data_IF_558643837758
#
_entry.id   IF_558643837758
#
_cell.length_a   1.000
_cell.length_b   1.000
_cell.length_c   1.000
_cell.angle_alpha   90.00
_cell.angle_beta   90.00
_cell.angle_gamma   90.00
#
_symmetry.space_group_name_H-M   'P 1'
#
loop_
_entity.id
_entity.type
_entity.pdbx_description
1 polymer ?
#
# COMPACT_ATOMS: atom_id res chain seq x y z
N UNK A 1 17.08 -26.62 20.31
CA UNK A 1 17.09 -25.51 18.60
C UNK A 1 16.22 -24.87 19.05
N UNK A 2 17.73 -23.12 19.29
CA UNK A 2 18.14 -22.51 19.92
C UNK A 2 17.31 -21.19 19.62
N UNK A 3 16.10 -20.46 20.53
CA UNK A 3 15.41 -19.81 20.53
C UNK A 3 16.63 -18.11 20.18
N UNK A 4 17.31 -17.73 20.73
CA UNK A 4 18.39 -16.72 20.42
C UNK A 4 19.01 -16.83 18.93
N UNK A 5 19.23 -17.47 18.63
CA UNK A 5 19.18 -17.41 16.71
C UNK A 5 18.40 -17.00 15.97
N UNK A 6 16.92 -17.13 15.88
CA UNK A 6 15.63 -16.99 15.97
C UNK A 6 15.67 -15.58 16.20
N UNK A 7 15.71 -14.49 16.74
CA UNK A 7 15.19 -13.49 16.96
C UNK A 7 16.40 -12.39 16.88
N UNK A 8 17.47 -12.68 16.70
CA UNK A 8 19.12 -12.57 15.59
C UNK A 8 18.33 -12.26 14.12
N UNK A 9 18.56 -13.20 13.82
CA UNK A 9 17.85 -13.09 12.57
C UNK A 9 16.56 -11.97 12.02
N UNK A 10 15.64 -12.75 13.30
CA UNK A 10 14.32 -11.23 13.10
C UNK A 10 15.03 -9.62 12.98
N UNK A 11 15.90 -9.78 13.81
CA UNK A 11 16.35 -8.54 14.32
C UNK A 11 16.92 -7.89 12.43
N UNK A 12 17.78 -9.29 12.05
CA UNK A 12 18.64 -8.22 10.51
C UNK A 12 17.40 -8.72 9.43
N UNK A 13 16.52 -8.83 9.72
CA UNK A 13 15.60 -9.06 8.74
C UNK A 13 14.53 -7.54 9.08
N UNK A 14 14.04 -7.12 10.13
CA UNK A 14 13.27 -5.92 10.33
C UNK A 14 14.39 -4.90 9.75
N UNK A 15 15.96 -4.68 10.12
CA UNK A 15 16.52 -3.84 9.31
C UNK A 15 16.87 -3.74 8.37
N UNK A 16 17.19 -5.05 7.26
CA UNK A 16 16.68 -5.06 5.79
C UNK A 16 15.73 -4.74 5.20
N UNK A 17 14.57 -4.53 5.88
CA UNK A 17 13.28 -4.67 5.38
C UNK A 17 13.13 -2.67 5.20
N UNK A 18 13.30 -2.23 6.49
CA UNK A 18 13.78 -0.55 6.98
C UNK A 18 14.48 -0.07 5.94
N UNK A 19 15.89 -0.38 5.83
CA UNK A 19 16.85 -0.04 4.54
C UNK A 19 16.15 -0.29 3.05
N UNK A 20 15.42 -1.07 2.55
CA UNK A 20 14.59 -0.84 1.45
C UNK A 20 13.23 0.30 1.59
N UNK A 21 12.37 0.17 2.39
CA UNK A 21 11.54 1.17 2.72
C UNK A 21 12.52 2.56 2.37
N UNK A 22 13.80 3.26 3.40
CA UNK A 22 13.75 3.95 3.20
C UNK A 22 14.90 4.10 1.55
N UNK A 23 15.33 3.63 1.29
CA UNK A 23 15.95 3.50 -0.11
C UNK A 23 14.30 3.76 -1.34
N UNK A 24 13.55 2.83 -1.15
CA UNK A 24 12.25 3.40 -2.15
C UNK A 24 11.72 4.87 -1.78
N UNK A 25 11.61 5.33 -0.81
CA UNK A 25 11.05 6.27 -0.25
C UNK A 25 11.57 7.43 -0.48
N UNK A 26 13.41 7.24 -0.63
CA UNK A 26 14.06 8.26 -0.90
C UNK A 26 14.33 8.47 -2.55
N UNK A 27 13.80 7.23 -3.03
CA UNK A 27 13.83 7.67 -4.70
C UNK A 27 12.59 7.98 -5.24
N UNK A 28 11.36 7.67 -4.35
CA UNK A 28 10.34 8.43 -5.12
C UNK A 28 9.96 10.17 -4.53
N UNK A 29 11.09 10.50 -3.50
CA UNK A 29 11.04 12.05 -3.38
C UNK A 29 12.04 12.80 -3.80
N UNK A 30 13.31 12.15 -4.59
CA UNK A 30 14.35 12.60 -5.20
C UNK A 30 14.08 12.07 -6.73
N UNK A 31 13.31 11.66 -7.07
CA UNK A 31 12.67 11.10 -8.89
C UNK A 31 11.25 11.89 -9.10
N UNK A 32 10.67 12.70 -7.76
CA UNK A 32 9.54 13.51 -7.48
C UNK A 32 8.55 12.86 -8.49
N UNK A 33 8.46 11.34 -8.01
CA UNK A 33 6.85 10.51 -8.21
C UNK A 33 6.00 10.65 -7.31
N UNK A 34 6.32 10.97 -5.83
CA UNK A 34 5.58 10.89 -4.91
C UNK A 34 4.56 11.92 -5.03
N UNK A 35 3.54 12.11 -5.18
CA UNK A 35 2.31 13.04 -5.21
C UNK A 35 1.82 13.05 -3.47
N UNK A 36 1.05 14.33 -3.52
CA UNK A 36 0.21 14.85 -1.82
C UNK A 36 0.14 13.20 -1.42
N UNK A 37 0.07 13.09 -0.28
CA UNK A 37 0.43 13.67 1.34
C UNK A 37 2.42 13.32 0.88
N UNK A 38 3.26 14.54 1.20
CA UNK A 38 4.76 14.54 1.19
C UNK A 38 5.30 15.29 2.34
N UNK A 39 6.62 14.58 3.17
CA UNK A 39 7.28 13.28 2.12
C UNK A 39 7.23 11.97 2.85
N UNK A 40 7.19 11.33 2.20
CA UNK A 40 6.62 9.91 2.21
C UNK A 40 6.90 8.47 3.06
N UNK A 41 8.20 9.35 3.83
CA UNK A 41 8.61 8.50 5.05
C UNK A 41 7.62 8.23 6.16
N UNK A 42 7.57 6.88 6.36
CA UNK A 42 6.65 6.56 7.68
C UNK A 42 5.87 6.31 7.16
N UNK A 43 5.04 5.92 5.91
CA UNK A 43 3.83 5.98 5.85
C UNK A 43 3.69 4.86 3.92
N UNK A 44 2.27 4.72 3.95
CA UNK A 44 2.22 4.24 2.66
C UNK A 44 1.80 5.32 1.68
N UNK A 45 3.29 5.64 0.43
CA UNK A 45 3.44 6.64 -0.68
C UNK A 45 2.19 6.90 -1.17
N UNK A 46 1.47 8.34 -1.72
CA UNK A 46 0.90 8.45 -2.86
C UNK A 46 1.89 8.66 -4.14
N UNK A 47 1.05 8.38 -4.97
CA UNK A 47 2.31 8.38 -6.15
C UNK A 47 1.76 8.60 -7.05
N UNK A 48 2.72 9.46 -8.61
CA UNK A 48 2.11 9.52 -9.53
C UNK A 48 1.77 8.39 -11.00
N UNK A 49 0.47 8.36 -11.01
CA UNK A 49 -0.17 7.28 -11.84
C UNK A 49 -0.69 6.61 -10.91
N UNK A 50 -0.75 6.53 -9.84
CA UNK A 50 -2.14 5.98 -9.10
C UNK A 50 -2.99 5.46 -9.90
N UNK A 51 -3.79 6.60 -10.26
CA UNK A 51 -5.06 6.40 -11.21
C UNK A 51 -4.87 5.42 -12.01
N UNK A 52 -3.91 5.22 -12.61
CA UNK A 52 -3.71 4.04 -14.25
C UNK A 52 -3.69 2.62 -12.94
N UNK A 53 -2.56 2.80 -11.99
CA UNK A 53 -2.47 1.34 -11.02
C UNK A 53 -3.88 1.08 -10.96
N UNK A 54 -4.61 1.80 -10.14
CA UNK A 54 -5.95 1.54 -9.71
C UNK A 54 -6.83 0.99 -10.54
N UNK A 55 -7.18 1.81 -11.98
CA UNK A 55 -7.94 1.29 -13.41
C UNK A 55 -7.26 -0.14 -13.29
N UNK A 56 -5.89 -0.55 -13.58
CA UNK A 56 -5.67 -1.61 -14.02
C UNK A 56 -6.10 -2.79 -13.23
N UNK A 57 -5.74 -2.32 -11.64
CA UNK A 57 -6.34 -3.62 -10.73
C UNK A 57 -7.70 -3.79 -10.82
N UNK A 58 -8.87 -2.78 -10.83
CA UNK A 58 -9.84 -2.72 -11.29
C UNK A 58 -10.35 -3.62 -12.48
N UNK A 59 -9.77 -3.84 -13.29
CA UNK A 59 -9.70 -4.28 -15.37
C UNK A 59 -9.52 -5.94 -14.95
N UNK A 60 -8.86 -6.18 -13.33
CA UNK A 60 -8.59 -7.74 -13.55
C UNK A 60 -9.83 -8.37 -13.08
N UNK A 61 -9.82 -9.41 -13.94
CA UNK A 61 -11.01 -10.85 -13.41
C UNK A 61 -11.36 -11.12 -12.06
N UNK A 62 -10.30 -11.06 -11.40
CA UNK A 62 -10.28 -11.36 -9.71
C UNK A 62 -11.07 -10.13 -9.06
N UNK A 63 -11.04 -8.67 -9.28
CA UNK A 63 -11.48 -7.81 -8.78
C UNK A 63 -13.12 -7.59 -9.65
N UNK A 64 -13.28 -7.97 -10.74
CA UNK A 64 -14.78 -8.01 -11.06
C UNK A 64 -15.31 -8.61 -10.64
N UNK A 65 -14.94 -10.47 -10.30
CA UNK A 65 -15.91 -11.15 -10.04
C UNK A 65 -16.10 -10.96 -8.32
N UNK A 66 -15.35 -10.32 -7.84
CA UNK A 66 -15.67 -10.28 -6.41
C UNK A 66 -16.55 -9.38 -5.98
N UNK A 67 -17.44 -10.23 -4.77
CA UNK A 67 -18.15 -9.45 -4.00
C UNK A 67 -17.82 -8.41 -2.97
N UNK A 68 -17.41 -8.93 -2.42
CA UNK A 68 -16.69 -8.18 -1.20
C UNK A 68 -15.19 -7.76 -1.62
N UNK A 69 -14.48 -6.93 -0.96
CA UNK A 69 -13.20 -5.74 -1.17
C UNK A 69 -13.12 -5.18 0.37
N UNK A 70 -11.80 -5.84 0.45
CA UNK A 70 -10.77 -5.10 1.47
C UNK A 70 -10.26 -3.99 0.93
N UNK A 71 -10.14 -2.66 1.09
CA UNK A 71 -9.46 -1.67 0.85
C UNK A 71 -8.85 -0.87 1.89
N UNK A 72 -7.52 -0.32 1.64
CA UNK A 72 -7.19 0.38 2.83
C UNK A 72 -7.47 2.07 2.86
N UNK A 73 -7.57 3.13 3.81
CA UNK A 73 -7.86 4.10 3.36
C UNK A 73 -7.08 5.18 3.10
N UNK A 74 -5.59 4.61 2.79
CA UNK A 74 -4.21 5.43 1.82
C UNK A 74 -4.90 6.27 0.71
N UNK A 75 -4.16 6.88 0.62
CA UNK A 75 -4.26 8.39 -0.91
C UNK A 75 -4.61 7.07 -1.89
N UNK A 76 -3.44 6.51 -2.34
CA UNK A 76 -3.18 5.84 -3.71
C UNK A 76 -4.61 5.02 -4.06
N UNK A 77 -5.51 4.30 -2.77
CA UNK A 77 -6.14 3.20 -2.57
C UNK A 77 -7.70 3.99 -2.83
N UNK A 78 -7.63 5.46 -3.12
CA UNK A 78 -8.80 6.10 -2.93
C UNK A 78 -9.56 5.88 -4.17
N UNK A 79 -9.27 5.75 -5.40
CA UNK A 79 -10.20 5.28 -6.51
C UNK A 79 -10.67 3.83 -7.02
N UNK A 80 -9.78 3.46 -5.38
CA UNK A 80 -10.34 1.62 -5.66
C UNK A 80 -11.65 1.31 -4.98
N UNK A 81 -11.48 2.07 -4.38
CA UNK A 81 -12.85 2.26 -2.58
C UNK A 81 -13.74 2.78 -3.71
N UNK A 82 -13.84 3.87 -4.50
CA UNK A 82 -14.74 4.40 -5.10
C UNK A 82 -15.11 3.60 -6.06
N UNK A 83 -14.64 2.65 -6.60
CA UNK A 83 -14.99 1.71 -7.82
C UNK A 83 -15.40 0.63 -7.14
N UNK A 84 -15.16 0.09 -6.07
CA UNK A 84 -16.12 -0.57 -5.17
C UNK A 84 -17.73 -0.38 -4.67
N UNK A 85 -17.50 0.81 -4.53
CA UNK A 85 -18.91 1.50 -4.02
C UNK A 85 -19.52 1.97 -5.23
N UNK A 86 -19.22 2.41 -6.41
CA UNK A 86 -20.08 2.02 -7.72
C UNK A 86 -20.29 1.12 -8.51
N UNK A 87 -19.54 -0.03 -7.86
CA UNK A 87 -20.37 -1.01 -8.86
C UNK A 87 -20.76 -2.38 -7.77
N UNK A 88 -21.29 -1.40 -6.74
CA UNK A 88 -22.38 -1.97 -5.81
C UNK A 88 -21.71 -3.34 -4.89
N UNK A 89 -20.64 -3.49 -4.49
CA UNK A 89 -19.96 -4.56 -3.97
C UNK A 89 -19.85 -3.88 -2.44
N UNK A 90 -19.62 -5.22 -1.87
CA UNK A 90 -19.35 -4.02 -0.19
C UNK A 90 -17.98 -4.36 -0.10
N UNK A 91 -17.84 -3.15 0.91
CA UNK A 91 -15.78 -2.04 0.82
C UNK A 91 -16.13 -3.12 2.30
N UNK A 92 -14.85 -3.05 2.39
CA UNK A 92 -14.28 -3.36 3.66
C UNK A 92 -13.08 -2.67 3.72
N UNK A 93 -12.85 -1.74 5.11
CA UNK A 93 -12.14 -0.65 5.40
C UNK A 93 -11.48 -0.56 6.52
N UNK A 94 -10.10 -0.89 6.88
CA UNK A 94 -9.61 -1.21 8.24
C UNK A 94 -9.58 0.56 8.50
N UNK A 95 -10.38 0.85 9.64
CA UNK A 95 -10.48 2.03 10.72
C UNK A 95 -9.05 2.95 10.61
N UNK A 96 -9.01 3.93 10.27
CA UNK A 96 -7.30 4.50 10.81
C UNK A 96 -7.59 5.18 12.13
N UNK A 97 -6.39 4.30 12.89
CA UNK A 97 -6.20 4.83 14.00
C UNK A 97 -7.27 4.56 15.36
N UNK A 98 -7.50 3.05 15.51
CA UNK A 98 -7.64 2.69 16.77
C UNK A 98 -6.58 2.40 17.81
#
# INVERSE_FOLDING_TARGET
MNVLNSNKDNDEIKVLKKRIRMRIWELMERNNIAIFPRPVYGRIPNFKMSEVAARRLIETNVFQKAEVVFVCPDSPQRLIREAVIRMEKTLIMATPKL
#
